data_IF_185493133942
#
_entry.id   IF_185493133942
#
_cell.length_a   1.000
_cell.length_b   1.000
_cell.length_c   1.000
_cell.angle_alpha   90.00
_cell.angle_beta   90.00
_cell.angle_gamma   90.00
#
_symmetry.space_group_name_H-M   'P 1'
#
loop_
_entity.id
_entity.type
_entity.pdbx_description
1 polymer ?
#
# COMPACT_ATOMS: atom_id res chain seq x y z
N UNK A 1 -38.99 -12.29 -33.21
CA UNK A 1 -37.39 -13.02 -33.31
C UNK A 1 -36.22 -11.88 -33.56
N UNK A 2 -36.16 -11.16 -34.76
CA UNK A 2 -35.42 -10.27 -35.15
C UNK A 2 -34.99 -8.91 -33.53
N UNK A 3 -35.93 -8.74 -33.09
CA UNK A 3 -35.88 -7.58 -32.05
C UNK A 3 -35.42 -8.71 -31.07
N UNK A 4 -35.68 -9.92 -30.41
CA UNK A 4 -34.80 -10.56 -29.40
C UNK A 4 -33.37 -10.78 -29.66
N UNK A 5 -33.52 -11.23 -30.43
CA UNK A 5 -32.33 -11.11 -30.89
C UNK A 5 -31.20 -9.60 -30.97
N UNK A 6 -31.57 -8.71 -31.40
CA UNK A 6 -30.85 -7.50 -31.38
C UNK A 6 -30.71 -6.88 -29.86
N UNK A 7 -31.61 -7.47 -29.26
CA UNK A 7 -31.57 -7.03 -27.71
C UNK A 7 -30.07 -8.00 -27.36
N UNK A 8 -30.35 -8.91 -27.90
CA UNK A 8 -29.07 -10.17 -26.89
C UNK A 8 -27.47 -9.45 -27.24
N UNK A 9 -27.49 -8.96 -29.05
CA UNK A 9 -26.58 -8.51 -29.33
C UNK A 9 -25.91 -7.52 -28.73
N UNK A 10 -26.59 -6.41 -28.48
CA UNK A 10 -26.55 -5.47 -27.71
C UNK A 10 -25.97 -5.07 -26.46
N UNK A 11 -26.45 -6.44 -25.77
CA UNK A 11 -26.40 -6.83 -24.23
C UNK A 11 -24.90 -7.12 -24.38
N UNK A 12 -24.83 -8.59 -25.23
CA UNK A 12 -23.54 -8.95 -25.01
C UNK A 12 -22.11 -7.87 -25.45
N UNK A 13 -22.60 -7.20 -26.15
CA UNK A 13 -21.36 -5.79 -27.44
C UNK A 13 -20.99 -4.74 -25.59
N UNK A 14 -22.04 -4.28 -24.86
CA UNK A 14 -22.33 -3.72 -23.90
C UNK A 14 -21.13 -4.21 -22.69
N UNK A 15 -21.17 -5.99 -22.47
CA UNK A 15 -21.00 -7.00 -21.35
C UNK A 15 -19.32 -7.04 -22.08
N UNK A 16 -18.79 -7.35 -23.09
CA UNK A 16 -17.50 -7.50 -23.59
C UNK A 16 -16.71 -5.94 -23.76
N UNK A 17 -17.73 -4.50 -24.15
CA UNK A 17 -16.77 -3.51 -24.11
C UNK A 17 -16.80 -3.25 -22.42
N UNK A 18 -17.86 -3.61 -21.36
CA UNK A 18 -17.46 -3.54 -19.87
C UNK A 18 -15.95 -4.19 -19.18
N UNK A 19 -16.15 -5.28 -19.90
CA UNK A 19 -14.97 -6.36 -19.67
C UNK A 19 -14.04 -5.80 -20.06
N UNK A 20 -13.89 -5.40 -21.44
CA UNK A 20 -12.91 -4.91 -22.18
C UNK A 20 -12.02 -3.31 -20.91
N UNK A 21 -12.90 -2.48 -20.78
CA UNK A 21 -12.40 -1.45 -19.77
C UNK A 21 -12.37 -2.32 -18.37
N UNK A 22 -13.14 -2.72 -17.85
CA UNK A 22 -12.53 -3.05 -16.49
C UNK A 22 -11.00 -3.81 -16.66
N UNK A 23 -10.41 -4.59 -17.96
CA UNK A 23 -9.17 -5.39 -17.72
C UNK A 23 -7.76 -3.80 -18.15
N UNK A 24 -8.81 -2.75 -18.81
CA UNK A 24 -7.68 -1.71 -19.18
C UNK A 24 -7.30 -0.72 -18.21
N UNK A 25 -8.27 -0.53 -17.09
CA UNK A 25 -8.76 0.03 -15.83
C UNK A 25 -8.24 -0.58 -14.88
N UNK A 26 -7.90 -1.65 -14.95
CA UNK A 26 -7.63 -2.65 -13.83
C UNK A 26 -8.95 -3.07 -12.83
N UNK A 27 -8.84 -4.07 -13.48
CA UNK A 27 -9.94 -4.79 -12.18
C UNK A 27 -9.60 -5.05 -11.09
N UNK A 28 -10.34 -4.64 -9.57
CA UNK A 28 -10.18 -4.60 -8.05
C UNK A 28 -10.03 -6.22 -8.09
N UNK A 29 -8.83 -6.05 -7.87
CA UNK A 29 -8.28 -7.79 -7.37
C UNK A 29 -8.85 -8.34 -6.10
N UNK A 30 -9.09 -9.74 -6.73
CA UNK A 30 -10.14 -10.07 -5.69
C UNK A 30 -9.58 -9.62 -3.89
N UNK A 31 -9.92 -9.53 -3.23
CA UNK A 31 -9.41 -8.88 -1.42
C UNK A 31 -8.75 -10.24 -0.78
N UNK A 32 -9.27 -11.75 -1.13
CA UNK A 32 -8.62 -12.63 -0.72
C UNK A 32 -7.04 -13.25 -1.05
N UNK A 33 -6.79 -12.67 -2.41
CA UNK A 33 -5.92 -13.13 -2.85
C UNK A 33 -4.28 -11.94 -2.30
N UNK A 34 -5.51 -10.68 -2.04
CA UNK A 34 -4.58 -9.52 -1.35
C UNK A 34 -3.89 -9.82 0.01
N UNK A 35 -4.84 -10.57 0.75
CA UNK A 35 -5.15 -10.76 2.07
C UNK A 35 -3.49 -11.86 2.16
N UNK A 36 -3.55 -12.77 1.28
CA UNK A 36 -3.12 -13.99 1.05
C UNK A 36 -1.84 -13.44 0.72
N UNK A 37 -1.41 -13.08 0.06
CA UNK A 37 -0.48 -12.46 -0.11
C UNK A 37 0.38 -11.68 0.67
N UNK A 38 -0.38 -10.68 1.53
CA UNK A 38 0.53 -9.58 2.28
C UNK A 38 0.95 -10.75 3.69
N UNK A 39 0.29 -11.86 4.28
CA UNK A 39 -0.14 -12.69 4.82
C UNK A 39 1.15 -14.44 4.36
N UNK A 40 1.47 -13.83 3.21
CA UNK A 40 2.79 -14.55 2.88
C UNK A 40 3.98 -14.13 3.07
N UNK A 41 4.09 -13.18 2.80
CA UNK A 41 4.83 -12.22 3.04
C UNK A 41 5.26 -11.65 4.47
N UNK A 42 4.15 -11.49 5.21
CA UNK A 42 4.86 -11.35 6.77
C UNK A 42 5.28 -12.92 7.49
N UNK A 43 5.25 -13.99 6.70
CA UNK A 43 5.68 -15.48 7.14
C UNK A 43 7.27 -15.06 7.51
N UNK A 44 8.35 -14.13 6.67
CA UNK A 44 9.11 -13.77 6.41
C UNK A 44 10.04 -13.28 7.48
N UNK A 45 11.35 -13.76 7.95
CA UNK A 45 12.00 -13.42 9.43
C UNK A 45 12.07 -12.28 9.15
N UNK A 46 12.05 -11.14 9.87
CA UNK A 46 12.64 -9.59 9.94
C UNK A 46 11.49 -8.87 9.04
N UNK A 47 10.26 -9.35 8.39
CA UNK A 47 9.70 -8.31 7.81
C UNK A 47 8.45 -8.07 8.93
N UNK A 48 8.34 -6.72 9.13
CA UNK A 48 7.66 -5.97 9.77
C UNK A 48 6.58 -5.87 9.12
N UNK A 49 6.23 -5.70 8.06
CA UNK A 49 4.67 -5.03 7.58
C UNK A 49 5.18 -5.27 6.09
N UNK A 50 3.23 -5.76 5.53
CA UNK A 50 3.67 -5.58 4.03
C UNK A 50 2.26 -4.54 3.69
N UNK A 51 2.97 -3.48 3.26
CA UNK A 51 2.31 -2.24 2.94
C UNK A 51 2.09 -1.77 1.29
N UNK A 52 1.50 -0.75 0.68
CA UNK A 52 0.61 -0.38 -0.98
C UNK A 52 0.74 -1.63 -1.73
N UNK A 53 0.33 -2.58 -1.24
CA UNK A 53 0.23 -4.04 -1.93
C UNK A 53 -0.48 -3.37 -3.40
N UNK A 54 -0.04 -2.93 -4.77
CA UNK A 54 -0.93 -2.74 -6.12
C UNK A 54 -0.90 -3.63 -6.71
N UNK A 55 -2.22 -4.20 -7.65
CA UNK A 55 -1.94 -5.39 -8.43
C UNK A 55 -2.27 -5.31 -10.01
N UNK A 56 -2.03 -5.43 -10.69
CA UNK A 56 -2.67 -5.44 -11.92
C UNK A 56 -2.72 -6.93 -12.49
N UNK A 57 -4.55 -7.40 -13.15
CA UNK A 57 -4.79 -8.56 -13.31
C UNK A 57 -4.70 -8.72 -14.99
N UNK A 58 -4.33 -9.01 -15.55
CA UNK A 58 -4.08 -9.03 -16.99
C UNK A 58 -4.39 -10.56 -17.15
N UNK A 59 -5.43 -11.48 -16.35
CA UNK A 59 -6.12 -12.44 -16.99
C UNK A 59 -5.64 -14.26 -15.67
N UNK A 60 -5.97 -15.05 -16.08
CA UNK A 60 -6.41 -15.75 -15.10
C UNK A 60 -4.91 -16.34 -14.60
N UNK A 61 -3.93 -16.21 -15.54
CA UNK A 61 -2.90 -17.06 -15.43
C UNK A 61 -1.87 -15.97 -15.15
N UNK A 62 -1.50 -14.55 -15.38
CA UNK A 62 -1.44 -13.37 -15.43
C UNK A 62 -1.58 -12.27 -14.45
N UNK A 63 -1.55 -12.17 -13.70
CA UNK A 63 -1.44 -11.19 -12.28
C UNK A 63 0.26 -10.56 -12.02
N UNK A 64 -0.04 -9.70 -11.89
CA UNK A 64 1.25 -8.76 -11.61
C UNK A 64 0.84 -7.93 -10.56
N UNK A 65 1.56 -7.73 -9.38
CA UNK A 65 1.58 -7.01 -8.45
C UNK A 65 3.07 -6.49 -7.77
N UNK A 66 3.16 -5.09 -7.40
CA UNK A 66 4.04 -4.62 -6.32
C UNK A 66 3.78 -4.59 -4.70
N UNK A 67 4.77 -4.27 -4.00
CA UNK A 67 4.70 -4.30 -2.90
C UNK A 67 5.55 -3.25 -2.01
N UNK A 68 5.48 -2.54 -1.19
CA UNK A 68 6.39 -2.08 -0.25
C UNK A 68 6.81 -3.57 1.29
N UNK A 69 7.82 -3.52 1.73
CA UNK A 69 7.78 -4.27 3.09
C UNK A 69 8.89 -3.57 3.90
N UNK A 70 7.97 -3.38 5.31
CA UNK A 70 8.65 -2.86 5.94
C UNK A 70 10.32 -4.02 6.63
N UNK A 71 11.37 -3.28 7.09
CA UNK A 71 12.51 -4.40 7.07
C UNK A 71 13.24 -3.29 8.10
N UNK A 72 14.03 -3.63 9.09
CA UNK A 72 14.74 -2.74 9.96
C UNK A 72 16.14 -2.06 9.21
N UNK A 73 16.14 -0.76 9.48
CA UNK A 73 17.06 -0.17 9.25
C UNK A 73 18.61 -0.58 9.20
N UNK A 74 18.59 -1.67 9.84
CA UNK A 74 20.28 -2.40 9.84
C UNK A 74 20.11 -2.99 8.67
N UNK A 75 19.56 -3.64 7.80
CA UNK A 75 19.28 -4.71 6.54
C UNK A 75 20.74 -3.96 5.81
N UNK A 76 21.56 -5.17 5.38
CA UNK A 76 22.26 -4.76 3.84
C UNK A 76 21.57 -5.19 2.92
N UNK A 77 22.10 -4.91 1.98
CA UNK A 77 21.79 -4.70 0.51
C UNK A 77 21.56 -5.90 0.11
N UNK A 78 22.25 -7.27 0.67
CA UNK A 78 22.46 -8.46 0.55
C UNK A 78 21.28 -9.08 1.32
N UNK A 79 20.92 -8.73 2.46
CA UNK A 79 19.85 -9.40 3.49
C UNK A 79 18.37 -8.64 2.32
N UNK A 80 18.64 -7.65 2.28
CA UNK A 80 17.09 -7.01 1.30
C UNK A 80 17.00 -7.98 -0.19
N UNK A 81 18.05 -8.41 -0.66
CA UNK A 81 17.87 -8.89 -2.22
C UNK A 81 17.34 -10.59 -1.49
N UNK A 82 17.97 -11.19 -0.37
CA UNK A 82 17.69 -11.95 -0.27
C UNK A 82 16.23 -12.47 -0.09
N UNK A 83 15.65 -11.76 0.97
CA UNK A 83 14.41 -11.32 1.47
C UNK A 83 13.30 -11.24 0.47
N UNK A 84 13.24 -10.36 -0.64
CA UNK A 84 13.04 -9.72 -1.75
C UNK A 84 12.85 -10.90 -2.88
N UNK A 85 13.74 -12.31 -3.06
CA UNK A 85 13.84 -12.68 -3.98
C UNK A 85 12.93 -14.20 -3.58
N UNK A 86 13.27 -14.37 -2.03
CA UNK A 86 12.58 -15.31 -1.43
C UNK A 86 10.86 -14.97 -1.33
N UNK A 87 10.45 -13.32 -0.64
CA UNK A 87 9.13 -12.98 -1.19
C UNK A 87 8.60 -13.37 -2.47
N UNK A 88 9.06 -13.12 -3.54
CA UNK A 88 8.85 -13.34 -4.54
C UNK A 88 8.09 -15.09 -4.88
N UNK A 89 9.22 -15.39 -4.80
CA UNK A 89 9.22 -16.82 -5.09
C UNK A 89 7.89 -18.06 -4.37
N UNK A 90 8.24 -17.57 -2.70
CA UNK A 90 6.61 -18.21 -2.32
C UNK A 90 5.29 -17.80 -2.54
N UNK A 91 4.90 -16.24 -2.98
CA UNK A 91 4.20 -15.33 -3.52
C UNK A 91 3.64 -15.91 -5.13
N UNK A 92 5.02 -15.89 -5.23
CA UNK A 92 4.57 -17.10 -6.92
C UNK A 92 3.81 -18.69 -6.68
N UNK A 93 4.67 -18.88 -6.03
CA UNK A 93 4.38 -20.82 -5.66
C UNK A 93 3.07 -20.65 -5.06
N UNK A 94 2.43 -20.10 -4.82
CA UNK A 94 1.38 -20.44 -3.67
C UNK A 94 -0.05 -19.50 -4.49
N UNK A 95 0.12 -18.09 -4.40
CA UNK A 95 -0.97 -17.41 -5.00
C UNK A 95 -0.45 -17.28 -6.70
N UNK A 96 0.05 -17.80 -7.38
CA UNK A 96 0.39 -17.32 -9.09
C UNK A 96 0.55 -16.26 -9.17
N UNK A 97 0.82 -15.13 -8.53
CA UNK A 97 1.27 -13.69 -8.59
C UNK A 97 2.66 -13.56 -9.23
N UNK A 98 2.84 -12.87 -10.04
CA UNK A 98 4.07 -12.31 -10.34
C UNK A 98 4.25 -10.75 -9.27
N UNK A 99 5.57 -10.93 -8.25
CA UNK A 99 5.71 -9.36 -8.18
C UNK A 99 6.68 -9.15 -8.61
N UNK A 100 6.45 -7.91 -9.46
CA UNK A 100 7.18 -7.00 -10.26
C UNK A 100 8.22 -6.06 -9.44
N UNK A 101 7.95 -5.71 -8.50
CA UNK A 101 8.89 -4.85 -7.85
C UNK A 101 8.81 -5.35 -5.94
N UNK A 102 9.67 -5.57 -5.50
CA UNK A 102 9.37 -5.56 -3.64
C UNK A 102 10.36 -3.83 -3.07
N UNK A 103 9.23 -3.44 -2.83
CA UNK A 103 9.83 -2.06 -2.61
C UNK A 103 10.28 -1.87 -1.24
N UNK A 104 10.96 -1.47 -0.37
CA UNK A 104 11.42 -0.86 0.88
C UNK A 104 11.25 0.49 1.75
N UNK A 105 10.35 -0.18 3.08
CA UNK A 105 10.55 1.10 4.30
C UNK A 105 11.15 0.43 4.88
N UNK A 106 12.42 1.60 5.29
CA UNK A 106 12.88 1.10 6.81
C UNK A 106 12.50 1.20 7.77
N UNK A 107 12.52 0.17 9.18
CA UNK A 107 12.05 0.71 10.39
C UNK A 107 12.99 0.62 11.11
N UNK A 108 13.00 1.95 11.99
CA UNK A 108 13.88 2.41 12.90
C UNK A 108 13.80 1.41 14.35
N UNK A 109 15.13 0.55 14.44
CA UNK A 109 15.45 -0.55 15.50
C UNK A 109 16.50 0.08 16.26
N UNK A 110 17.69 1.07 15.63
CA UNK A 110 18.58 1.48 16.68
C UNK A 110 18.35 2.25 17.82
N UNK A 111 17.52 3.19 17.38
CA UNK A 111 17.11 4.71 18.52
C UNK A 111 16.10 4.39 19.16
N UNK A 112 15.60 4.54 20.40
CA UNK A 112 14.22 4.54 20.99
C UNK A 112 13.67 5.77 21.08
N UNK A 113 14.01 6.42 20.39
CA UNK A 113 13.79 7.87 20.56
C UNK A 113 12.85 7.43 19.24
N UNK A 114 13.09 7.63 18.16
CA UNK A 114 12.87 7.24 16.88
C UNK A 114 10.83 6.86 17.40
N UNK A 115 11.38 5.17 18.01
CA UNK A 115 9.94 4.94 18.46
C UNK A 115 8.88 5.69 19.51
N UNK A 116 8.97 6.76 20.27
CA UNK A 116 8.64 7.41 21.09
C UNK A 116 8.21 8.53 19.77
N UNK A 117 8.56 9.62 18.64
CA UNK A 117 8.28 9.82 17.94
C UNK A 117 6.87 9.08 17.22
N UNK A 118 7.07 8.43 16.71
CA UNK A 118 6.22 7.23 15.95
C UNK A 118 5.31 6.97 16.58
N UNK A 119 4.75 6.71 18.29
CA UNK A 119 4.11 6.66 19.32
C UNK A 119 2.94 7.66 19.69
N UNK A 120 3.93 9.29 19.43
CA UNK A 120 3.26 10.47 19.69
C UNK A 120 2.43 10.41 17.96
N UNK A 121 3.01 10.78 17.03
CA UNK A 121 2.53 10.88 16.00
C UNK A 121 1.32 9.86 15.40
N UNK A 122 1.26 8.67 15.73
CA UNK A 122 0.55 7.85 15.97
C UNK A 122 -0.99 8.48 16.66
N UNK A 123 -0.60 8.78 18.37
CA UNK A 123 -1.56 9.38 18.85
C UNK A 123 -2.17 10.71 18.24
N UNK A 124 -1.67 11.03 17.77
CA UNK A 124 -2.05 12.81 16.89
C UNK A 124 -2.98 12.46 15.51
N UNK A 125 -2.31 10.96 15.04
CA UNK A 125 -3.50 10.58 14.22
C UNK A 125 -4.48 9.92 14.17
N UNK A 126 -4.35 9.43 15.75
CA UNK A 126 -5.97 8.97 16.60
C UNK A 126 -7.31 10.15 16.81
N UNK A 127 -6.83 10.88 16.92
CA UNK A 127 -7.86 12.31 16.77
C UNK A 127 -8.73 12.28 15.58
N UNK A 128 -7.80 11.94 14.34
CA UNK A 128 -8.75 11.91 13.10
C UNK A 128 -9.64 10.89 12.44
N UNK A 129 -10.83 10.84 12.52
CA UNK A 129 -11.41 9.89 11.90
C UNK A 129 -11.22 9.10 10.45
N UNK A 130 -10.74 9.90 9.60
CA UNK A 130 -10.42 9.67 8.58
C UNK A 130 -9.33 9.32 8.36
N UNK A 131 -8.15 9.08 9.00
CA UNK A 131 -7.19 7.99 8.69
C UNK A 131 -7.08 6.70 8.49
N UNK A 132 -6.79 5.99 7.36
CA UNK A 132 -7.36 5.14 7.06
C UNK A 132 -6.16 3.82 7.66
N UNK A 133 -4.73 4.12 7.33
CA UNK A 133 -3.51 4.13 7.48
C UNK A 133 -2.52 5.13 7.44
N UNK A 134 -1.18 4.53 8.20
CA UNK A 134 0.49 5.29 8.07
C UNK A 134 0.96 3.90 7.83
N UNK A 135 1.82 4.15 7.15
CA UNK A 135 2.82 3.29 6.85
C UNK A 135 3.98 3.96 6.73
N UNK A 136 5.66 3.17 6.03
CA UNK A 136 6.44 3.94 6.27
C UNK A 136 7.17 4.79 6.84
N UNK A 137 6.77 4.80 8.01
CA UNK A 137 7.22 5.14 9.09
C UNK A 137 8.54 5.45 9.35
N UNK A 138 9.52 6.45 9.00
CA UNK A 138 11.12 6.68 9.79
C UNK A 138 11.46 7.95 10.23
N UNK A 139 12.10 7.78 11.58
CA UNK A 139 12.62 9.04 11.71
C UNK A 139 14.22 9.16 12.15
N UNK A 140 14.48 10.40 11.05
CA UNK A 140 16.29 9.95 11.45
C UNK A 140 16.79 11.92 11.48
N UNK A 141 17.41 12.18 12.59
CA UNK A 141 17.06 13.73 12.84
C UNK A 141 18.20 14.57 11.55
N UNK A 142 17.11 15.65 11.49
CA UNK A 142 16.28 16.02 11.44
C UNK A 142 15.11 15.79 10.68
N UNK A 143 14.90 14.78 10.08
CA UNK A 143 13.73 14.20 9.31
C UNK A 143 12.70 13.49 10.06
N UNK A 144 11.15 13.52 9.77
CA UNK A 144 10.84 12.68 9.98
C UNK A 144 9.57 12.33 8.82
N UNK A 145 9.42 10.90 8.39
CA UNK A 145 9.12 11.02 7.01
C UNK A 145 7.80 9.44 7.40
N UNK A 146 6.90 10.00 6.58
CA UNK A 146 5.66 8.83 6.69
C UNK A 146 5.12 8.70 5.39
N UNK A 147 3.83 8.05 5.34
CA UNK A 147 2.59 7.90 4.24
C UNK A 147 1.60 7.84 5.33
N UNK A 148 1.01 8.95 4.31
CA UNK A 148 -0.66 8.70 5.32
C UNK A 148 -1.67 8.34 4.25
N UNK A 149 -2.67 7.84 4.48
CA UNK A 149 -3.84 7.52 3.51
C UNK A 149 -4.89 8.16 4.55
N UNK A 150 -5.63 8.71 3.69
CA UNK A 150 -6.68 9.90 4.38
C UNK A 150 -8.13 8.84 3.30
N UNK A 151 -9.08 8.57 4.09
CA UNK A 151 -10.42 8.25 3.85
C UNK A 151 -10.97 9.31 2.18
N UNK A 152 -11.35 9.00 1.04
CA UNK A 152 -11.51 9.57 0.22
C UNK A 152 -13.25 10.25 0.13
N UNK A 153 -13.87 9.65 1.07
CA UNK A 153 -15.23 10.38 1.50
C UNK A 153 -15.13 11.30 2.20
N UNK A 154 -13.78 11.87 2.41
CA UNK A 154 -13.52 13.08 2.90
C UNK A 154 -13.99 14.36 2.45
N UNK A 155 -14.45 15.21 3.18
CA UNK A 155 -15.20 16.27 1.98
C UNK A 155 -14.18 17.44 1.96
N UNK A 156 -12.84 17.85 2.75
CA UNK A 156 -12.18 18.27 1.88
C UNK A 156 -10.41 17.53 2.55
N UNK A 157 -10.12 16.80 1.58
CA UNK A 157 -8.89 16.01 2.06
C UNK A 157 -7.61 16.59 2.32
N UNK A 158 -7.82 17.65 1.55
CA UNK A 158 -6.76 18.65 1.14
C UNK A 158 -6.41 19.19 2.65
N UNK A 159 -7.58 19.79 3.20
CA UNK A 159 -7.72 20.30 4.57
C UNK A 159 -7.26 19.72 5.84
N UNK A 160 -7.85 18.62 6.10
CA UNK A 160 -7.04 17.40 6.84
C UNK A 160 -5.64 17.14 6.75
N UNK A 161 -5.55 16.72 5.34
CA UNK A 161 -4.14 17.00 5.55
C UNK A 161 -2.66 17.83 5.64
N UNK A 162 -3.21 19.13 5.87
CA UNK A 162 -2.42 20.19 5.96
C UNK A 162 -2.72 20.31 7.57
N UNK A 163 -3.78 20.12 8.25
CA UNK A 163 -4.24 20.38 9.46
C UNK A 163 -2.63 19.56 10.11
N UNK A 164 -3.26 17.88 10.03
CA UNK A 164 -2.77 16.82 10.30
C UNK A 164 -0.86 17.66 10.20
N UNK A 165 -0.71 18.00 8.99
CA UNK A 165 0.59 17.96 8.76
C UNK A 165 1.27 19.35 10.13
N UNK A 166 0.76 20.19 9.88
CA UNK A 166 0.71 21.73 11.01
C UNK A 166 0.57 21.19 12.47
N UNK A 167 0.13 19.97 12.61
CA UNK A 167 0.18 19.95 14.26
C UNK A 167 1.43 18.82 14.57
N UNK A 168 1.73 17.94 13.81
CA UNK A 168 3.32 17.02 13.46
C UNK A 168 4.34 18.26 13.85
N UNK A 169 4.10 19.37 13.09
CA UNK A 169 5.34 20.32 12.70
C UNK A 169 5.15 21.06 14.04
N UNK A 170 4.00 21.10 14.74
CA UNK A 170 4.06 21.92 16.04
C UNK A 170 4.42 21.12 16.99
N UNK A 171 4.01 19.64 17.14
CA UNK A 171 4.65 18.66 18.00
C UNK A 171 6.28 18.07 18.05
N UNK A 172 6.79 18.61 17.05
CA UNK A 172 8.52 18.93 16.24
C UNK A 172 9.08 19.60 15.72
N UNK A 173 8.94 20.76 16.07
CA UNK A 173 8.94 22.34 15.89
C UNK A 173 11.18 21.82 15.03
N UNK A 174 11.80 21.24 15.69
CA UNK A 174 12.82 21.22 15.31
C UNK A 174 13.41 20.20 14.19
N UNK A 175 12.61 19.28 14.16
CA UNK A 175 12.35 18.13 12.79
C UNK A 175 11.47 18.79 11.54
N UNK A 176 12.10 18.60 10.46
CA UNK A 176 11.88 18.42 9.30
C UNK A 176 10.52 17.29 9.08
N UNK A 177 9.33 17.87 8.85
CA UNK A 177 8.10 16.67 8.65
C UNK A 177 7.94 17.17 7.41
N UNK A 178 7.52 15.42 6.39
CA UNK A 178 7.04 15.41 5.67
C UNK A 178 6.25 13.78 5.47
N UNK A 179 5.20 14.54 5.28
CA UNK A 179 4.04 13.33 5.03
C UNK A 179 3.65 13.02 3.08
N UNK A 180 3.91 11.89 3.03
CA UNK A 180 3.34 11.94 1.71
C UNK A 180 1.61 10.91 1.72
N UNK A 181 0.79 12.10 1.16
CA UNK A 181 -0.70 11.72 1.02
C UNK A 181 -0.70 10.83 -0.46
N UNK A 182 -0.64 9.35 -0.03
CA UNK A 182 -0.87 8.44 -0.85
C UNK A 182 -3.04 8.48 -0.65
N UNK A 183 -2.99 7.82 -2.02
CA UNK A 183 -4.38 7.35 -2.42
C UNK A 183 -4.66 6.06 -2.15
N UNK A 184 -5.87 5.57 -1.39
CA UNK A 184 -6.14 4.81 -1.12
C UNK A 184 -6.69 4.25 -2.62
N UNK A 185 -5.26 3.31 -3.63
CA UNK A 185 -5.29 2.58 -4.49
C UNK A 185 -5.15 1.15 -4.06
N UNK A 186 -4.62 0.48 -3.25
CA UNK A 186 -4.86 -0.39 -2.76
C UNK A 186 -5.71 -0.79 -1.36
N UNK A 187 -6.47 -2.59 -1.66
CA UNK A 187 -7.40 -2.74 -0.60
C UNK A 187 -8.55 -2.11 -0.22
#
# INVERSE_FOLDING_TARGET
MSLVIAVFIIKSGIDITREALSKIIGARTDPSVAKNVKDEIMKMPGVTGACDLFFNDYGPDKKVASVHIEVPDTWTADQIDETSRRIEHAVWKKEHVILSAVGIYAKNTKDPESRKIEEKIRSILGHYLHILQMHGFYADYPQIRFDLIIDFNVKNRQEEYSEILEECRKAYPDHDVQITLDADVSD
#
